data_IF_206985796130
#
_entry.id   IF_206985796130
#
_cell.length_a   1.000
_cell.length_b   1.000
_cell.length_c   1.000
_cell.angle_alpha   90.00
_cell.angle_beta   90.00
_cell.angle_gamma   90.00
#
_symmetry.space_group_name_H-M   'P 1'
#
loop_
_entity.id
_entity.type
_entity.pdbx_description
1 polymer ?
#
# COMPACT_ATOMS: atom_id res chain seq x y z
N UNK A 1 5.82 -10.64 23.40
CA UNK A 1 4.85 -9.24 23.32
C UNK A 1 3.33 -9.86 23.83
N UNK A 2 2.07 -9.33 24.19
CA UNK A 2 1.23 -9.83 24.34
C UNK A 2 0.50 -9.72 22.89
N UNK A 3 -0.27 -10.50 22.70
CA UNK A 3 -1.17 -10.29 21.04
C UNK A 3 -2.14 -8.98 21.21
N UNK A 4 -2.81 -8.61 22.03
CA UNK A 4 -2.81 -7.45 21.93
C UNK A 4 -2.66 -6.33 21.70
N UNK A 5 -1.05 -6.43 22.00
CA UNK A 5 0.03 -5.40 21.95
C UNK A 5 0.31 -5.47 20.61
N UNK A 6 0.81 -6.99 20.03
CA UNK A 6 0.99 -6.79 18.65
C UNK A 6 0.40 -6.11 17.39
N UNK A 7 -1.23 -6.82 17.44
CA UNK A 7 -2.55 -6.20 16.91
C UNK A 7 -2.63 -4.64 16.99
N UNK A 8 -2.15 -3.94 18.27
CA UNK A 8 -2.18 -2.41 18.08
C UNK A 8 -0.92 -1.60 17.91
N UNK A 9 0.43 -2.34 17.76
CA UNK A 9 1.50 -2.22 17.30
C UNK A 9 1.21 -1.97 15.58
N UNK A 10 0.43 -3.73 15.07
CA UNK A 10 0.00 -3.49 13.33
C UNK A 10 -0.85 -2.17 12.82
N UNK A 11 -1.99 -2.04 13.55
CA UNK A 11 -2.43 -0.77 13.40
C UNK A 11 -2.40 0.60 13.56
N UNK A 12 -1.22 0.77 14.34
CA UNK A 12 -0.80 1.92 14.40
C UNK A 12 0.44 1.97 13.25
N UNK A 13 1.04 1.20 13.15
CA UNK A 13 2.12 0.90 11.64
C UNK A 13 1.45 1.54 10.31
N UNK A 14 -0.05 0.67 10.33
CA UNK A 14 -0.89 1.25 9.17
C UNK A 14 -0.88 2.44 8.79
N UNK A 15 -1.75 3.07 10.51
CA UNK A 15 -2.34 4.79 10.19
C UNK A 15 -1.10 5.26 9.63
N UNK A 16 0.34 5.21 10.32
CA UNK A 16 1.56 5.86 10.20
C UNK A 16 1.37 6.05 8.96
N UNK A 17 1.61 4.40 8.54
CA UNK A 17 1.64 3.97 6.65
C UNK A 17 0.62 5.11 5.91
N UNK A 18 -0.21 4.95 5.99
CA UNK A 18 -1.50 5.77 5.57
C UNK A 18 -1.15 7.17 5.07
N UNK A 19 -0.62 7.67 6.41
CA UNK A 19 -0.48 9.37 6.38
C UNK A 19 1.10 9.47 5.52
N UNK A 20 1.58 8.63 5.36
CA UNK A 20 2.76 8.92 4.06
C UNK A 20 2.22 8.70 2.96
N UNK A 21 1.97 7.92 2.78
CA UNK A 21 1.48 7.52 1.07
C UNK A 21 0.27 8.45 0.61
N UNK A 22 -0.96 8.86 1.82
CA UNK A 22 -1.52 10.27 1.46
C UNK A 22 -1.12 11.53 0.90
N UNK A 23 0.06 12.02 1.57
CA UNK A 23 0.68 13.25 1.08
C UNK A 23 1.43 12.94 -0.48
N UNK A 24 1.43 11.59 -1.34
CA UNK A 24 1.88 11.55 -2.27
C UNK A 24 1.10 12.20 -3.73
N UNK A 25 0.05 12.56 -3.73
CA UNK A 25 -1.12 12.63 -5.04
C UNK A 25 -0.92 14.27 -4.23
N UNK A 26 -0.82 14.82 -3.55
CA UNK A 26 -0.85 16.28 -3.06
C UNK A 26 0.40 16.72 -3.69
N UNK A 27 1.58 16.16 -2.94
CA UNK A 27 3.19 16.87 -3.59
C UNK A 27 2.92 16.97 -4.58
N UNK A 28 2.55 15.86 -5.86
CA UNK A 28 2.60 16.01 -7.51
C UNK A 28 2.26 17.53 -7.44
N UNK A 29 0.57 17.88 -7.10
CA UNK A 29 -0.14 18.68 -7.66
C UNK A 29 0.44 20.24 -6.92
N UNK A 30 1.42 20.23 -6.04
CA UNK A 30 2.05 21.26 -5.60
C UNK A 30 3.56 21.04 -6.69
N UNK A 31 3.64 20.66 -7.66
CA UNK A 31 4.82 20.63 -8.07
C UNK A 31 5.23 21.73 -9.21
N UNK A 32 6.01 22.84 -9.35
CA UNK A 32 6.03 23.77 -10.83
C UNK A 32 5.96 23.00 -11.73
N UNK A 33 6.55 22.22 -12.40
CA UNK A 33 6.71 20.71 -13.46
C UNK A 33 6.39 19.43 -13.10
N UNK A 34 5.16 18.51 -12.73
CA UNK A 34 5.18 17.85 -12.20
C UNK A 34 5.43 16.56 -13.30
N UNK A 35 6.00 16.88 -13.86
CA UNK A 35 5.96 15.77 -15.23
C UNK A 35 5.25 14.76 -15.63
N UNK A 36 5.48 13.46 -16.08
CA UNK A 36 4.31 12.52 -16.06
C UNK A 36 3.72 12.06 -14.96
N UNK A 37 3.14 11.55 -14.52
CA UNK A 37 2.62 10.42 -13.39
C UNK A 37 3.52 9.86 -13.61
N UNK A 38 3.74 8.88 -14.38
CA UNK A 38 4.91 7.96 -14.47
C UNK A 38 6.27 7.97 -14.00
N UNK A 39 6.45 9.26 -14.56
CA UNK A 39 8.40 9.73 -13.90
C UNK A 39 7.91 10.18 -12.31
N UNK A 40 7.36 10.52 -11.99
CA UNK A 40 7.09 11.03 -10.69
C UNK A 40 7.03 9.74 -10.06
N UNK A 41 6.25 8.98 -9.91
CA UNK A 41 5.96 7.37 -9.16
C UNK A 41 6.89 6.43 -9.73
N UNK A 42 8.31 6.51 -10.96
CA UNK A 42 9.52 5.98 -10.79
C UNK A 42 10.60 6.55 -10.06
N UNK A 43 10.79 7.85 -9.62
CA UNK A 43 11.78 8.68 -9.21
C UNK A 43 11.10 8.06 -7.38
N UNK A 44 10.03 8.44 -7.03
CA UNK A 44 9.36 7.62 -6.21
C UNK A 44 9.55 6.45 -5.57
N UNK A 45 9.63 5.48 -6.33
CA UNK A 45 9.85 4.25 -6.08
C UNK A 45 11.02 4.02 -5.84
N UNK A 46 12.13 4.37 -7.14
CA UNK A 46 13.47 4.41 -7.21
C UNK A 46 14.27 5.04 -5.71
N UNK A 47 14.01 6.15 -5.62
CA UNK A 47 14.60 6.58 -4.14
C UNK A 47 13.91 6.13 -2.88
N UNK A 48 12.52 5.95 -2.58
CA UNK A 48 11.97 5.34 -1.61
C UNK A 48 12.23 3.85 -1.47
N UNK A 49 12.46 2.97 -2.25
CA UNK A 49 13.24 2.20 -2.41
C UNK A 49 14.47 1.77 -1.96
N UNK A 50 15.35 2.30 -2.52
CA UNK A 50 17.10 2.11 -2.13
C UNK A 50 16.99 2.63 -0.79
N UNK A 51 15.91 3.66 -0.01
CA UNK A 51 16.38 4.33 1.30
C UNK A 51 15.60 3.33 1.84
N UNK A 52 15.00 2.77 1.90
CA UNK A 52 14.36 0.98 2.83
C UNK A 52 15.37 0.20 2.54
N UNK A 53 15.93 -0.18 1.17
CA UNK A 53 16.85 -0.94 1.17
C UNK A 53 17.68 -0.55 1.69
N UNK A 54 18.64 0.71 1.63
CA UNK A 54 19.54 1.18 2.62
C UNK A 54 19.46 0.89 4.18
N UNK A 55 18.08 1.02 4.74
CA UNK A 55 18.05 1.15 6.08
C UNK A 55 18.01 -0.60 6.57
N UNK A 56 17.24 -1.40 5.67
CA UNK A 56 17.25 -2.46 6.17
C UNK A 56 18.16 -3.44 5.86
N UNK A 57 19.12 -2.81 5.16
CA UNK A 57 20.81 -3.64 5.41
C UNK A 57 21.76 -2.67 6.52
N UNK A 58 21.37 -1.86 6.70
CA UNK A 58 21.63 -0.36 8.07
C UNK A 58 21.41 -1.84 9.49
N UNK A 59 20.16 -1.68 9.50
CA UNK A 59 19.48 -2.73 10.50
C UNK A 59 19.37 -3.91 10.72
N UNK A 60 19.38 -4.56 9.55
CA UNK A 60 19.48 -6.45 9.86
C UNK A 60 20.71 -6.83 9.27
N UNK A 61 21.41 -6.45 8.67
CA UNK A 61 22.92 -6.81 7.98
C UNK A 61 22.71 -7.09 6.50
N UNK A 62 24.02 -7.66 6.01
CA UNK A 62 24.13 -8.20 4.56
C UNK A 62 23.54 -9.30 4.60
N UNK A 63 23.62 -10.46 5.87
CA UNK A 63 23.37 -11.60 5.67
C UNK A 63 22.04 -11.92 5.34
N UNK A 64 21.31 -11.21 6.54
CA UNK A 64 19.78 -11.40 6.69
C UNK A 64 19.03 -10.35 5.25
N UNK A 65 19.39 -9.23 4.58
CA UNK A 65 19.12 -9.08 3.57
C UNK A 65 19.44 -9.96 2.13
N UNK A 66 20.16 -11.07 2.06
CA UNK A 66 20.51 -11.35 1.18
C UNK A 66 20.00 -13.25 1.37
N UNK A 67 19.66 -13.70 2.35
CA UNK A 67 19.10 -14.42 2.68
C UNK A 67 17.31 -14.37 2.77
N UNK A 68 16.87 -13.13 2.51
CA UNK A 68 15.59 -13.19 1.96
C UNK A 68 15.79 -12.98 0.70
N UNK A 69 16.67 -12.13 0.01
CA UNK A 69 17.21 -11.54 -1.13
C UNK A 69 17.14 -13.14 -2.25
N UNK A 70 17.33 -14.19 -1.50
CA UNK A 70 17.61 -15.74 -2.46
C UNK A 70 16.08 -16.20 -2.54
N UNK A 71 15.07 -15.56 -2.24
CA UNK A 71 14.31 -15.97 -2.02
C UNK A 71 13.40 -15.63 -3.49
N UNK A 72 12.78 -16.99 -4.19
CA UNK A 72 12.19 -16.48 -5.49
C UNK A 72 11.16 -15.40 -5.53
N UNK A 73 9.84 -15.73 -4.76
CA UNK A 73 8.74 -15.01 -4.65
C UNK A 73 9.20 -13.61 -4.24
N UNK A 74 10.44 -12.96 -3.45
CA UNK A 74 10.49 -11.70 -3.25
C UNK A 74 11.12 -11.26 -3.92
N UNK A 75 11.15 -11.82 -5.18
CA UNK A 75 11.47 -10.96 -6.99
C UNK A 75 10.12 -10.96 -7.58
N UNK A 76 9.44 -11.26 -7.72
CA UNK A 76 8.17 -11.58 -7.86
C UNK A 76 7.55 -10.65 -6.93
N UNK A 77 7.67 -10.46 -5.78
CA UNK A 77 7.00 -9.10 -4.92
C UNK A 77 7.54 -7.88 -5.71
N UNK A 78 8.44 -7.70 -5.37
CA UNK A 78 9.55 -6.51 -6.03
C UNK A 78 8.70 -5.93 -7.66
N UNK A 79 8.64 -7.08 -8.24
CA UNK A 79 8.10 -6.90 -9.60
C UNK A 79 6.67 -6.40 -9.79
N UNK A 80 5.52 -6.86 -8.88
CA UNK A 80 4.49 -6.85 -8.71
C UNK A 80 4.34 -5.44 -7.90
N UNK A 81 5.26 -4.74 -7.35
CA UNK A 81 5.39 -3.10 -7.07
C UNK A 81 5.30 -2.39 -8.38
N UNK A 82 6.44 -2.69 -8.97
CA UNK A 82 6.48 -2.29 -10.21
C UNK A 82 5.34 -2.30 -11.46
N UNK A 83 4.91 -3.17 -11.24
CA UNK A 83 3.87 -3.76 -12.63
C UNK A 83 2.56 -2.87 -12.01
N UNK A 84 2.41 -2.90 -10.99
CA UNK A 84 0.85 -2.32 -10.04
C UNK A 84 1.40 -0.79 -10.57
N UNK A 85 2.35 -0.07 -10.19
CA UNK A 85 2.54 1.71 -10.52
C UNK A 85 2.01 1.49 -12.27
N UNK A 86 3.09 0.76 -13.46
CA UNK A 86 2.41 0.66 -14.25
C UNK A 86 1.25 0.94 -14.50
N UNK A 87 0.54 -0.44 -14.31
CA UNK A 87 -1.03 -0.30 -14.29
C UNK A 87 -1.77 0.76 -14.44
N UNK A 88 -1.56 1.06 -13.03
CA UNK A 88 -2.49 2.26 -12.12
C UNK A 88 -1.80 3.80 -13.58
N UNK A 89 -0.90 3.62 -13.77
CA UNK A 89 -0.70 4.66 -15.18
C UNK A 89 -1.12 4.86 -16.36
N UNK A 90 -1.60 3.49 -16.56
CA UNK A 90 -2.14 3.10 -18.20
C UNK A 90 -3.85 3.30 -17.60
N UNK A 91 -4.49 3.15 -16.65
CA UNK A 91 -6.00 3.28 -16.47
C UNK A 91 -6.14 4.46 -15.65
N UNK A 92 -5.43 5.35 -15.06
CA UNK A 92 -5.58 6.87 -14.89
C UNK A 92 -6.32 7.75 -15.67
N UNK A 93 -5.34 7.93 -17.14
CA UNK A 93 -6.05 8.18 -18.11
C UNK A 93 -7.06 8.15 -18.74
N UNK A 94 -7.36 6.89 -18.31
CA UNK A 94 -8.47 6.08 -18.94
C UNK A 94 -9.71 6.33 -18.70
N UNK A 95 -9.72 6.47 -17.40
CA UNK A 95 -11.25 6.01 -16.26
C UNK A 95 -11.11 7.07 -15.43
N UNK A 96 -9.94 7.90 -14.99
CA UNK A 96 -10.00 8.92 -14.37
C UNK A 96 -9.32 8.55 -13.01
N UNK A 97 -8.35 9.46 -12.26
CA UNK A 97 -7.46 8.44 -11.15
C UNK A 97 -8.29 8.44 -9.76
N UNK A 98 -9.28 8.89 -9.88
CA UNK A 98 -10.53 8.43 -8.19
C UNK A 98 -10.71 7.48 -8.82
N UNK A 99 -11.43 6.65 -10.17
CA UNK A 99 -12.22 5.78 -10.06
C UNK A 99 -11.04 4.85 -10.55
N UNK A 100 -9.60 4.80 -10.69
CA UNK A 100 -8.57 3.72 -10.80
C UNK A 100 -7.99 3.34 -9.70
N UNK A 101 -8.19 4.32 -8.62
CA UNK A 101 -7.89 4.02 -7.31
C UNK A 101 -8.89 3.33 -6.39
N UNK A 102 -10.19 3.42 -6.85
CA UNK A 102 -11.43 2.47 -6.20
C UNK A 102 -11.47 1.43 -6.88
N UNK A 103 -11.19 1.38 -8.54
CA UNK A 103 -10.87 -0.19 -8.75
C UNK A 103 -10.24 -1.10 -8.11
N UNK A 104 -8.93 -0.21 -8.52
CA UNK A 104 -7.55 -1.18 -7.58
C UNK A 104 -7.39 -1.56 -6.21
N UNK A 105 -7.72 -0.46 -5.56
CA UNK A 105 -7.83 -0.71 -3.61
C UNK A 105 -9.12 -1.06 -3.31
N UNK A 106 -9.95 -1.03 -4.15
CA UNK A 106 -11.42 -2.07 -3.47
C UNK A 106 -11.41 -3.78 -4.01
N UNK A 107 -10.39 -3.50 -5.43
CA UNK A 107 -10.29 -5.11 -5.43
C UNK A 107 -9.45 -5.68 -5.16
N UNK A 108 -8.09 -4.92 -4.64
CA UNK A 108 -7.14 -5.64 -3.39
C UNK A 108 -7.63 -6.12 -2.24
N UNK A 109 -8.60 -5.24 -2.04
CA UNK A 109 -8.85 -5.26 -0.47
C UNK A 109 -10.13 -6.80 -0.84
N UNK A 110 -10.60 -6.85 -1.23
CA UNK A 110 -11.56 -8.28 -1.64
C UNK A 110 -11.06 -9.48 -2.09
N UNK A 111 -9.62 -9.11 -2.71
CA UNK A 111 -9.27 -10.34 -3.37
C UNK A 111 -7.79 -11.04 -2.10
N UNK A 112 -6.97 -9.77 -1.37
CA UNK A 112 -6.22 -10.00 -0.55
C UNK A 112 -7.50 -10.77 0.82
N UNK A 113 -8.67 -10.77 1.07
CA UNK A 113 -9.34 -11.54 2.01
C UNK A 113 -9.31 -13.34 1.48
N UNK A 114 -10.10 -12.96 -0.13
CA UNK A 114 -10.05 -14.66 -0.57
C UNK A 114 -8.60 -14.81 -0.51
N UNK A 115 -7.93 -14.98 -1.41
CA UNK A 115 -6.52 -15.53 -1.11
C UNK A 115 -5.73 -16.12 0.75
N UNK A 116 -6.17 -15.02 1.35
CA UNK A 116 -5.91 -15.05 2.99
C UNK A 116 -6.86 -16.49 3.37
N UNK A 117 -7.38 -16.62 2.90
CA UNK A 117 -8.16 -18.04 2.76
C UNK A 117 -7.46 -19.26 2.02
N UNK A 118 -6.84 -19.19 0.78
CA UNK A 118 -5.76 -19.33 0.16
C UNK A 118 -4.58 -20.54 0.77
N UNK A 119 -4.27 -19.48 1.37
CA UNK A 119 -2.85 -19.39 1.92
C UNK A 119 -3.04 -19.77 3.46
N UNK A 120 -3.68 -20.23 4.10
CA UNK A 120 -4.04 -20.45 5.33
C UNK A 120 -4.45 -19.57 6.64
N UNK A 121 -4.44 -18.09 6.12
CA UNK A 121 -4.55 -17.06 6.96
C UNK A 121 -5.89 -17.08 7.92
N UNK A 122 -6.92 -17.55 7.67
CA UNK A 122 -7.69 -18.00 7.80
C UNK A 122 -8.79 -17.50 7.01
N UNK A 123 -10.26 -18.10 7.79
CA UNK A 123 -11.41 -17.26 6.89
C UNK A 123 -11.97 -16.07 6.91
N UNK A 124 -12.48 -15.03 5.61
CA UNK A 124 -13.11 -13.79 6.18
C UNK A 124 -13.58 -13.61 7.47
N UNK A 125 -13.78 -12.92 8.49
CA UNK A 125 -14.92 -12.77 9.49
C UNK A 125 -15.96 -12.13 8.86
N UNK A 126 -17.08 -12.34 9.70
CA UNK A 126 -18.28 -11.33 8.97
C UNK A 126 -18.24 -10.15 9.38
N UNK A 127 -17.51 -9.29 10.50
CA UNK A 127 -17.12 -7.99 10.56
C UNK A 127 -15.99 -7.77 9.50
N UNK A 128 -14.78 -8.00 8.88
CA UNK A 128 -13.90 -7.91 8.17
C UNK A 128 -15.08 -7.74 6.65
N UNK A 129 -15.92 -8.97 6.62
CA UNK A 129 -16.62 -8.78 5.44
C UNK A 129 -17.44 -6.85 5.32
N UNK A 130 -18.05 -7.24 6.18
CA UNK A 130 -18.80 -5.85 6.38
C UNK A 130 -17.78 -4.58 5.99
N UNK A 131 -17.33 -4.49 7.13
CA UNK A 131 -16.26 -3.65 7.32
C UNK A 131 -15.72 -3.24 5.84
N UNK A 132 -15.13 -4.08 4.88
CA UNK A 132 -14.39 -3.76 3.49
C UNK A 132 -15.71 -3.36 2.87
N UNK A 133 -16.86 -3.99 2.54
CA UNK A 133 -17.87 -3.15 1.82
C UNK A 133 -18.11 -1.96 2.54
N UNK A 134 -18.51 -1.95 3.40
CA UNK A 134 -18.82 -0.54 3.97
C UNK A 134 -17.94 0.36 3.50
N UNK A 135 -16.16 0.17 3.30
CA UNK A 135 -15.05 1.17 3.54
C UNK A 135 -15.25 1.32 1.92
N UNK A 136 -15.11 -0.26 0.97
CA UNK A 136 -15.62 0.58 -0.29
C UNK A 136 -16.53 1.40 -0.83
N UNK A 137 -17.83 1.19 -0.18
CA UNK A 137 -18.94 2.15 -0.49
C UNK A 137 -18.47 3.64 0.16
N UNK A 138 -17.66 3.29 1.18
CA UNK A 138 -17.67 4.84 1.60
C UNK A 138 -16.65 5.32 -0.10
N UNK A 139 -15.73 4.96 -0.28
CA UNK A 139 -14.28 4.76 -0.78
C UNK A 139 -15.58 5.68 -2.38
N UNK A 140 -16.42 5.26 -2.93
CA UNK A 140 -17.39 5.47 -3.76
C UNK A 140 -17.75 6.44 -3.43
N UNK A 141 -18.15 7.25 -2.52
CA UNK A 141 -19.03 7.97 -2.51
C UNK A 141 -17.74 8.96 -2.44
N UNK A 142 -16.52 9.23 -2.13
CA UNK A 142 -15.44 9.83 -1.79
C UNK A 142 -15.15 10.52 -2.94
N UNK A 143 -15.07 9.23 -3.75
CA UNK A 143 -14.29 9.50 -5.19
C UNK A 143 -15.00 9.97 -6.39
N UNK A 144 -16.54 9.52 -6.02
CA UNK A 144 -17.65 9.78 -7.07
C UNK A 144 -17.09 9.02 -7.92
N UNK A 145 -18.50 8.85 -9.28
CA UNK A 145 -18.40 7.97 -10.43
C UNK A 145 -18.52 8.77 -11.65
N UNK A 146 -17.32 10.05 -11.58
CA UNK A 146 -17.55 10.73 -12.78
C UNK A 146 -16.10 10.21 -13.92
N UNK A 147 -16.29 9.19 -14.70
CA UNK A 147 -15.63 8.74 -15.79
C UNK A 147 -16.14 8.45 -17.43
N UNK A 148 -15.38 8.41 -18.03
CA UNK A 148 -15.58 7.58 -19.07
C UNK A 148 -15.13 5.78 -18.82
N UNK A 149 -16.04 5.07 -18.99
CA UNK A 149 -15.17 3.77 -18.40
C UNK A 149 -15.02 2.99 -19.68
N UNK A 150 -13.64 3.18 -19.96
CA UNK A 150 -12.93 2.41 -20.87
C UNK A 150 -12.75 1.44 -20.24
N UNK A 151 -12.94 -0.26 -21.05
CA UNK A 151 -12.64 -1.52 -20.36
C UNK A 151 -11.06 -1.67 -20.49
N UNK A 152 -10.48 -1.50 -21.20
CA UNK A 152 -8.80 -1.69 -21.06
C UNK A 152 -8.33 -0.56 -20.16
N UNK A 153 -8.86 0.41 -19.41
CA UNK A 153 -8.32 0.90 -18.05
C UNK A 153 -9.22 0.52 -16.91
N UNK A 154 -10.05 -0.30 -17.05
CA UNK A 154 -10.76 -1.06 -16.12
C UNK A 154 -9.81 -2.19 -15.83
N UNK A 155 -9.65 -2.74 -16.87
CA UNK A 155 -9.22 -4.07 -16.49
C UNK A 155 -7.51 -3.99 -15.78
N UNK A 156 -6.89 -2.69 -16.79
CA UNK A 156 -5.60 -1.91 -15.69
C UNK A 156 -5.66 -2.09 -14.22
N UNK A 157 -6.62 -1.32 -13.79
CA UNK A 157 -7.05 -1.23 -12.89
C UNK A 157 -7.16 -1.86 -11.54
N UNK A 158 -8.07 -3.68 -12.29
CA UNK A 158 -8.10 -4.74 -11.20
C UNK A 158 -6.98 -5.35 -11.61
N UNK A 159 -5.95 -5.39 -12.35
CA UNK A 159 -4.78 -5.72 -12.57
C UNK A 159 -3.91 -5.69 -11.24
N UNK A 160 -3.67 -3.99 -11.04
CA UNK A 160 -3.07 -3.62 -10.38
C UNK A 160 -3.62 -3.55 -9.09
N UNK A 161 -4.90 -3.81 -8.64
CA UNK A 161 -5.36 -4.74 -7.52
C UNK A 161 -5.65 -5.62 -7.39
N UNK A 162 -4.92 -7.04 -8.37
CA UNK A 162 -4.75 -8.29 -8.36
C UNK A 162 -3.29 -8.37 -7.63
N UNK A 163 -2.07 -7.23 -8.34
CA UNK A 163 -0.95 -7.39 -8.40
C UNK A 163 -0.55 -6.55 -6.30
N UNK A 164 -1.39 -5.65 -6.13
CA UNK A 164 -1.52 -5.31 -4.78
C UNK A 164 -2.01 -6.48 -3.72
N UNK A 165 -3.08 -7.36 -4.15
CA UNK A 165 -3.45 -8.01 -3.19
C UNK A 165 -2.22 -9.09 -2.94
N UNK A 166 -2.00 -9.42 -4.03
CA UNK A 166 -0.59 -10.79 -4.15
C UNK A 166 0.56 -10.57 -3.30
N UNK A 167 1.09 -9.10 -3.26
CA UNK A 167 1.83 -8.05 -3.11
C UNK A 167 1.68 -8.94 -1.30
N UNK A 168 0.61 -8.15 -0.94
CA UNK A 168 0.05 -8.33 0.53
C UNK A 168 0.33 -9.82 0.85
N UNK A 169 -0.54 -10.60 0.65
CA UNK A 169 -0.91 -12.08 0.90
C UNK A 169 0.58 -12.70 0.81
N UNK A 170 1.00 -12.56 -0.52
CA UNK A 170 3.06 -13.20 -0.45
C UNK A 170 4.12 -12.66 0.73
N UNK A 171 3.45 -11.64 0.85
CA UNK A 171 4.94 -10.88 1.57
C UNK A 171 4.32 -11.52 2.66
N UNK A 172 3.32 -11.43 3.56
CA UNK A 172 2.79 -12.06 4.58
C UNK A 172 3.27 -13.18 4.71
N UNK A 173 2.82 -14.32 4.09
CA UNK A 173 3.49 -16.09 3.44
C UNK A 173 4.70 -15.75 3.89
N UNK A 174 5.83 -14.94 3.46
CA UNK A 174 7.11 -14.95 3.18
C UNK A 174 7.33 -14.28 4.70
N UNK A 175 6.84 -13.69 5.47
CA UNK A 175 7.25 -13.19 6.78
C UNK A 175 7.02 -14.01 7.60
N UNK A 176 5.60 -15.04 7.44
CA UNK A 176 5.98 -16.34 8.60
C UNK A 176 6.72 -17.81 8.15
N UNK A 177 6.70 -17.77 6.88
CA UNK A 177 7.60 -18.72 6.51
C UNK A 177 8.80 -18.76 6.51
N UNK A 178 9.69 -17.42 6.78
CA UNK A 178 10.49 -17.24 6.66
C UNK A 178 11.36 -17.05 8.11
N UNK A 179 10.54 -16.91 9.27
CA UNK A 179 10.38 -16.67 10.59
C UNK A 179 11.12 -15.10 10.78
N UNK A 180 11.32 -14.22 9.87
CA UNK A 180 11.21 -12.70 9.45
C UNK A 180 11.32 -11.44 9.61
N UNK A 181 10.97 -10.82 10.21
CA UNK A 181 11.02 -9.49 10.33
C UNK A 181 10.04 -8.78 9.27
N UNK A 182 8.84 -8.24 9.41
CA UNK A 182 8.01 -7.70 8.26
C UNK A 182 8.91 -6.42 7.40
N UNK A 183 9.44 -5.62 8.39
CA UNK A 183 10.29 -4.37 7.48
C UNK A 183 11.42 -5.00 6.79
N UNK A 184 12.26 -6.21 6.95
CA UNK A 184 13.05 -6.77 6.45
C UNK A 184 12.33 -7.71 4.94
N UNK A 185 11.38 -7.97 5.13
CA UNK A 185 10.96 -8.61 4.25
C UNK A 185 10.28 -7.56 3.00
N UNK A 186 9.70 -6.66 3.92
CA UNK A 186 9.23 -5.48 3.03
C UNK A 186 10.42 -4.80 2.24
N UNK A 187 11.40 -4.12 3.13
CA UNK A 187 12.32 -3.21 2.55
C UNK A 187 13.21 -4.73 1.31
N UNK A 188 13.65 -5.53 1.09
CA UNK A 188 14.22 -6.07 0.81
C UNK A 188 13.15 -6.33 -0.69
N UNK A 189 12.28 -6.41 -1.12
CA UNK A 189 11.33 -6.48 -2.34
C UNK A 189 11.15 -4.94 -2.60
N UNK A 190 11.48 -3.99 -1.83
CA UNK A 190 11.05 -2.64 -2.40
C UNK A 190 12.24 -2.08 -2.72
N UNK A 191 13.33 -3.11 -2.58
CA UNK A 191 14.61 -2.88 -3.05
C UNK A 191 14.78 -3.14 -4.71
N UNK A 192 14.30 -4.43 -4.74
CA UNK A 192 13.95 -4.36 -6.20
C UNK A 192 13.03 -3.79 -7.18
N UNK A 193 11.99 -3.70 -6.22
CA UNK A 193 11.16 -2.59 -7.44
C UNK A 193 11.75 -1.10 -7.16
N UNK A 194 12.77 -0.99 -6.68
CA UNK A 194 13.72 0.23 -7.09
C UNK A 194 14.31 0.21 -7.93
N UNK A 195 15.42 -1.20 -8.26
CA UNK A 195 16.08 -1.27 -9.15
C UNK A 195 15.60 -1.54 -10.34
N UNK A 196 13.85 -1.69 -10.26
CA UNK A 196 13.04 -2.31 -12.12
C UNK A 196 12.83 -0.45 -12.18
N UNK A 197 12.50 0.47 -11.30
CA UNK A 197 12.10 1.47 -11.25
C UNK A 197 13.05 2.40 -12.26
N UNK A 198 14.04 2.44 -11.50
CA UNK A 198 15.69 2.87 -12.11
C UNK A 198 15.83 3.50 -13.20
N UNK A 199 15.70 2.13 -14.43
CA UNK A 199 15.56 3.20 -15.47
C UNK A 199 14.57 4.06 -16.19
N UNK A 200 13.26 3.85 -15.74
CA UNK A 200 12.53 4.70 -16.29
C UNK A 200 12.42 6.24 -15.35
N UNK A 201 13.08 6.22 -14.21
CA UNK A 201 13.38 7.42 -13.11
C UNK A 201 14.22 8.45 -14.08
N UNK A 202 15.42 7.18 -14.06
CA UNK A 202 16.79 8.14 -14.99
C UNK A 202 16.72 8.31 -16.21
N UNK A 203 15.74 7.89 -17.10
CA UNK A 203 15.34 8.09 -18.07
C UNK A 203 14.58 9.24 -18.68
N UNK A 204 14.07 9.25 -17.79
CA UNK A 204 12.57 10.37 -17.61
C UNK A 204 12.82 12.12 -16.50
N UNK A 205 14.31 11.82 -16.00
CA UNK A 205 14.70 12.77 -15.05
C UNK A 205 14.70 14.52 -15.59
N UNK A 206 15.06 14.41 -17.07
CA UNK A 206 15.21 15.96 -17.35
C UNK A 206 14.07 16.77 -17.36
N UNK A 207 12.82 16.62 -16.70
CA UNK A 207 11.61 17.26 -16.08
C UNK A 207 11.88 17.88 -14.53
N UNK A 208 13.16 17.67 -13.96
CA UNK A 208 13.04 18.19 -12.59
C UNK A 208 13.96 19.58 -12.82
N UNK A 209 13.31 20.58 -13.23
CA UNK A 209 14.20 21.85 -13.30
C UNK A 209 14.47 22.80 -12.55
N UNK A 210 13.29 22.50 -11.30
CA UNK A 210 13.40 23.27 -10.32
C UNK A 210 13.46 22.83 -8.67
N UNK A 211 14.14 23.95 -8.22
CA UNK A 211 14.21 23.20 -6.58
C UNK A 211 13.24 22.85 -5.84
N UNK A 212 12.15 23.18 -6.23
CA UNK A 212 11.05 22.88 -5.05
C UNK A 212 10.54 21.92 -5.69
N UNK A 213 10.74 21.51 -6.81
CA UNK A 213 10.54 19.80 -7.59
C UNK A 213 11.46 18.93 -7.05
N UNK A 214 12.81 19.15 -6.83
CA UNK A 214 13.67 18.27 -6.46
C UNK A 214 13.17 18.16 -4.70
N UNK A 215 13.00 19.51 -3.97
CA UNK A 215 12.86 18.84 -2.84
C UNK A 215 11.50 18.05 -2.63
N UNK A 216 10.71 18.23 -3.41
CA UNK A 216 9.08 17.31 -3.58
C UNK A 216 9.78 16.17 -3.77
N UNK A 217 10.52 15.24 -4.44
CA UNK A 217 10.85 14.61 -4.97
C UNK A 217 11.60 13.50 -3.56
N UNK A 218 12.59 14.18 -3.34
CA UNK A 218 13.41 13.93 -2.02
C UNK A 218 12.44 13.82 -0.89
N UNK A 219 11.05 14.45 -1.06
CA UNK A 219 10.48 14.30 -0.10
C UNK A 219 9.67 12.70 -0.27
N UNK A 220 8.95 12.68 -1.40
CA UNK A 220 8.20 11.47 -1.90
C UNK A 220 8.82 10.22 -1.54
N UNK A 221 10.07 10.35 -2.48
CA UNK A 221 10.52 8.81 -2.25
C UNK A 221 11.09 8.57 -0.68
N UNK A 222 12.48 9.48 0.12
CA UNK A 222 13.46 9.18 0.94
C UNK A 222 12.52 9.44 2.24
N UNK A 223 11.71 10.09 2.17
CA UNK A 223 10.98 10.48 3.52
C UNK A 223 9.59 9.84 3.77
N UNK A 224 8.81 9.93 2.67
CA UNK A 224 6.96 9.53 2.55
C UNK A 224 6.93 8.16 1.96
N UNK A 225 7.79 7.79 1.14
CA UNK A 225 7.97 6.14 0.24
C UNK A 225 8.55 5.36 1.39
N UNK A 226 10.43 5.75 1.71
CA UNK A 226 11.12 4.67 2.71
C UNK A 226 10.24 4.70 4.17
N UNK A 227 9.38 6.06 4.90
CA UNK A 227 9.35 5.76 5.96
C UNK A 227 7.66 5.14 6.10
N UNK A 228 6.81 5.28 4.96
CA UNK A 228 5.35 4.88 4.61
C UNK A 228 5.44 3.53 4.37
N UNK A 229 6.76 2.26 4.00
CA UNK A 229 7.08 1.73 3.84
C UNK A 229 7.67 0.74 5.11
N UNK A 230 8.26 1.29 5.99
CA UNK A 230 8.60 0.72 7.07
C UNK A 230 7.84 0.35 8.17
N UNK A 231 7.05 1.62 8.11
CA UNK A 231 5.36 1.49 9.15
C UNK A 231 4.40 0.34 8.31
N UNK A 232 4.46 0.25 6.74
CA UNK A 232 3.88 -0.60 6.21
C UNK A 232 4.57 -2.07 6.60
N UNK A 233 5.52 -2.14 7.01
CA UNK A 233 6.27 -3.52 7.67
C UNK A 233 5.59 -4.12 8.43
N UNK A 234 5.89 -3.13 9.32
CA UNK A 234 5.39 -3.63 10.89
C UNK A 234 3.58 -3.84 10.77
N UNK A 235 2.69 -3.56 9.96
CA UNK A 235 1.66 -3.85 9.41
C UNK A 235 1.61 -5.09 9.01
N UNK A 236 2.50 -5.52 7.85
CA UNK A 236 2.37 -6.91 7.40
C UNK A 236 2.80 -7.72 8.50
N UNK A 237 3.87 -7.68 9.69
CA UNK A 237 4.32 -8.26 10.23
C UNK A 237 3.41 -8.88 11.54
N UNK A 238 2.14 -8.39 11.63
CA UNK A 238 1.75 -8.42 12.94
C UNK A 238 -0.16 -8.37 12.49
N UNK A 239 -0.47 -8.09 11.39
CA UNK A 239 -2.19 -8.33 11.25
C UNK A 239 -2.20 -9.37 9.64
N UNK A 240 -3.53 -9.75 9.59
CA UNK A 240 -3.45 -10.89 8.69
C UNK A 240 -4.04 -9.84 7.41
N UNK A 241 -3.16 -10.24 5.96
CA UNK A 241 -3.65 -9.46 4.53
C UNK A 241 -4.34 -8.50 4.58
N UNK A 242 -6.12 -9.28 4.79
CA UNK A 242 -6.87 -8.66 4.18
C UNK A 242 -7.24 -7.59 5.20
N UNK A 243 -7.43 -7.22 6.48
CA UNK A 243 -7.11 -6.44 7.34
C UNK A 243 -5.91 -5.14 6.61
N UNK A 244 -4.97 -5.76 6.94
CA UNK A 244 -3.80 -4.83 6.32
C UNK A 244 -3.98 -4.05 4.81
N UNK A 245 -4.99 -4.59 3.77
CA UNK A 245 -5.51 -3.57 2.88
C UNK A 245 -6.60 -2.83 3.10
N UNK A 246 -7.71 -3.90 4.11
CA UNK A 246 -8.86 -2.50 4.09
C UNK A 246 -8.36 -1.67 5.05
N UNK A 247 -7.18 -1.18 5.96
CA UNK A 247 -6.90 -0.31 6.27
C UNK A 247 -6.17 0.37 5.67
N UNK A 248 -5.64 0.18 4.29
CA UNK A 248 -5.12 0.84 3.65
C UNK A 248 -5.64 1.81 2.90
N UNK A 249 -7.21 2.04 3.04
CA UNK A 249 -8.83 2.53 2.53
C UNK A 249 -8.42 3.72 3.34
N UNK A 250 -7.90 3.68 4.39
CA UNK A 250 -7.28 5.49 4.78
C UNK A 250 -6.52 6.17 4.33
N UNK A 251 -5.85 5.65 3.32
CA UNK A 251 -5.02 6.57 2.46
C UNK A 251 -5.70 7.44 1.34
N UNK A 252 -6.66 7.25 1.07
CA UNK A 252 -7.62 8.60 0.17
C UNK A 252 -8.24 9.23 0.79
N UNK A 253 -8.99 9.23 1.95
CA UNK A 253 -9.16 10.26 3.01
C UNK A 253 -8.05 10.91 3.64
N UNK A 254 -6.90 10.70 3.87
CA UNK A 254 -5.29 11.51 3.90
C UNK A 254 -5.17 12.07 2.92
N UNK A 255 -5.33 11.54 1.69
CA UNK A 255 -5.37 12.08 0.13
C UNK A 255 -5.97 13.70 -0.09
N UNK A 256 -7.60 13.49 0.53
CA UNK A 256 -8.50 14.41 0.94
C UNK A 256 -8.24 15.40 1.34
N UNK A 257 -8.05 15.39 2.64
CA UNK A 257 -7.74 16.11 4.01
C UNK A 257 -6.36 16.54 3.35
N UNK A 258 -5.32 16.57 2.50
CA UNK A 258 -4.34 17.31 2.30
C UNK A 258 -4.57 17.99 1.29
N UNK A 259 -5.77 17.65 0.29
CA UNK A 259 -5.82 17.99 -0.88
C UNK A 259 -6.80 19.56 -0.25
N UNK A 260 -7.77 19.70 0.35
CA UNK A 260 -8.74 20.53 1.16
C UNK A 260 -7.15 21.87 1.82
N UNK A 261 -6.09 21.05 2.86
CA UNK A 261 -5.18 22.07 3.51
C UNK A 261 -4.25 22.64 2.50
N UNK A 262 -3.59 22.04 1.60
CA UNK A 262 -2.74 22.51 0.72
C UNK A 262 -3.17 22.99 -0.89
N UNK A 263 -4.12 22.30 -1.26
CA UNK A 263 -4.86 22.93 -2.36
C UNK A 263 -6.20 23.61 -2.53
N UNK A 264 -6.70 24.07 -1.26
CA UNK A 264 -7.71 24.93 -1.45
C UNK A 264 -8.91 24.19 -2.03
N UNK A 265 -9.06 22.70 -1.73
CA UNK A 265 -9.89 21.84 -2.77
C UNK A 265 -11.18 22.02 -1.65
N UNK A 266 -12.43 22.17 -2.31
CA UNK A 266 -13.96 21.91 -1.23
C UNK A 266 -14.42 20.05 -1.53
N UNK A 267 -14.23 20.18 -0.07
CA UNK A 267 -15.05 18.52 -0.28
C UNK A 267 -16.91 18.63 -0.09
N UNK A 268 -16.82 17.71 -1.04
CA UNK A 268 -18.65 17.75 -1.58
C UNK A 268 -18.94 17.30 -0.35
N UNK A 269 -20.35 17.50 0.07
CA UNK A 269 -21.20 16.62 0.76
C UNK A 269 -21.48 14.99 0.92
N UNK A 270 -21.16 15.10 -0.61
CA UNK A 270 -21.29 13.33 -0.37
C UNK A 270 -19.79 12.63 0.03
N UNK A 271 -18.73 13.97 -0.50
CA UNK A 271 -16.78 13.76 -0.32
C UNK A 271 -16.96 13.25 1.23
N UNK A 272 -17.45 14.19 2.27
CA UNK A 272 -17.73 14.09 4.05
C UNK A 272 -18.30 12.76 4.24
N UNK A 273 -19.49 12.70 3.66
CA UNK A 273 -20.22 11.58 3.94
C UNK A 273 -19.20 10.24 3.78
N UNK A 274 -18.51 10.05 2.21
CA UNK A 274 -17.50 9.00 2.22
C UNK A 274 -16.68 8.88 3.01
N UNK A 275 -15.65 9.53 3.75
CA UNK A 275 -14.91 9.74 4.54
C UNK A 275 -15.12 9.59 5.91
N UNK A 276 -16.57 10.01 6.76
CA UNK A 276 -17.00 8.88 7.59
C UNK A 276 -17.60 7.88 7.58
N UNK A 277 -18.29 7.61 6.00
CA UNK A 277 -18.19 5.96 6.08
C UNK A 277 -17.02 5.05 6.48
N UNK A 278 -15.73 5.61 5.76
CA UNK A 278 -14.86 4.93 5.89
C UNK A 278 -14.02 4.90 7.01
N UNK A 279 -14.23 5.78 7.64
CA UNK A 279 -13.39 6.30 9.06
C UNK A 279 -14.32 5.06 10.35
N UNK A 280 -15.54 5.54 9.87
CA UNK A 280 -16.34 4.30 10.73
C UNK A 280 -16.18 2.61 10.75
N UNK A 281 -16.09 2.13 9.09
CA UNK A 281 -15.98 1.33 9.01
C UNK A 281 -14.52 0.45 9.50
N UNK A 282 -13.49 1.57 9.31
CA UNK A 282 -12.33 1.09 9.58
C UNK A 282 -12.21 0.94 10.98
N UNK A 283 -12.79 1.97 11.95
CA UNK A 283 -12.59 1.74 13.47
C UNK A 283 -13.60 0.37 13.91
N UNK A 284 -14.42 0.23 13.70
CA UNK A 284 -14.97 -1.13 13.19
C UNK A 284 -14.45 -2.41 13.44
N UNK A 285 -13.60 -2.55 12.32
CA UNK A 285 -12.58 -3.02 11.99
C UNK A 285 -11.46 -3.39 13.26
N UNK A 286 -11.04 -1.96 13.11
CA UNK A 286 -9.83 -1.80 14.12
C UNK A 286 -10.19 -2.54 15.66
N UNK A 287 -11.30 -2.26 16.18
CA UNK A 287 -11.76 -2.68 17.40
C UNK A 287 -12.10 -4.36 17.42
N UNK A 288 -12.44 -4.90 15.89
CA UNK A 288 -12.64 -6.27 15.67
C UNK A 288 -11.37 -7.01 15.91
N UNK A 289 -10.04 -6.42 15.39
CA UNK A 289 -8.85 -6.81 15.28
C UNK A 289 -8.32 -6.60 16.96
N UNK A 290 -8.31 -5.85 17.19
CA UNK A 290 -8.33 -5.45 18.71
C UNK A 290 -8.56 -6.58 20.29
N UNK A 291 -9.74 -7.38 19.65
CA UNK A 291 -10.08 -8.32 20.14
C UNK A 291 -10.01 -9.70 20.09
N UNK A 292 -9.19 -10.32 18.79
CA UNK A 292 -9.16 -11.37 18.39
C UNK A 292 -8.40 -12.20 19.77
N UNK A 293 -8.24 -12.85 20.23
CA UNK A 293 -7.48 -13.87 21.14
C UNK A 293 -6.21 -14.20 20.21
N UNK A 294 -5.32 -15.16 20.78
CA UNK A 294 -4.10 -15.52 20.11
C UNK A 294 -4.30 -16.68 19.56
N UNK A 295 -4.51 -16.46 18.29
CA UNK A 295 -4.18 -18.12 17.81
C UNK A 295 -2.68 -18.56 17.74
N UNK A 296 -2.62 -19.28 19.57
CA UNK A 296 -1.73 -20.34 19.57
C UNK A 296 -1.09 -21.10 18.03
N UNK A 297 -1.56 -20.84 16.96
CA UNK A 297 -1.46 -21.65 15.75
C UNK A 297 0.81 -21.89 15.19
N UNK A 298 1.22 -21.55 15.79
CA UNK A 298 2.67 -21.88 15.17
C UNK A 298 2.96 -23.34 15.77
N UNK A 299 1.89 -24.43 16.27
CA UNK A 299 2.10 -25.38 16.99
C UNK A 299 1.80 -26.14 15.81
N UNK A 300 0.13 -26.32 15.55
CA UNK A 300 -0.48 -27.12 14.59
C UNK A 300 -0.14 -27.34 13.34
N UNK A 301 0.95 -26.20 12.86
CA UNK A 301 1.33 -26.73 11.14
C UNK A 301 2.56 -27.83 11.44
N UNK A 302 2.94 -28.03 12.39
CA UNK A 302 4.60 -28.67 12.47
C UNK A 302 3.69 -30.39 12.91
N UNK A 303 2.49 -30.55 13.17
CA UNK A 303 2.05 -32.62 13.25
C UNK A 303 1.51 -32.48 11.71
N UNK A 304 1.76 -31.78 10.43
CA UNK A 304 1.20 -32.79 9.31
C UNK A 304 1.81 -32.52 8.01
N UNK A 305 3.36 -32.26 8.31
CA UNK A 305 4.79 -33.10 7.32
C UNK A 305 4.83 -34.10 8.09
#
# INVERSE_FOLDING_TARGET
>A
MTTKSAAKTGLIGLLISSFFFSTATTSRAIMDNPGTPASVAAWRIFLGGAGIGLYVLYKYGRKDFARILKIPVVWLLGSFTFVFQLAMFYAAPKIGVAVSALVAIGSSSFLAGLFSTIFGFGKPTKIWILSTVVAICGLTLLTGFNGNLEVTGILAALSAGLMAALFVVLGVNTIRTQKADGILVNGVFMSIGSMLAAPVALASGGWIDSTSDLLLILYLGPIATTLGNIFYGIGLHNLSPGTVTTIMLLEPVGATIWGIFLLDEQLTTQGLIGCLVILSALALLAYSESKKPIIEDLEEVGTLA
#
